data_IF_164092836811
#
_entry.id   IF_164092836811
#
_cell.length_a   1.000
_cell.length_b   1.000
_cell.length_c   1.000
_cell.angle_alpha   90.00
_cell.angle_beta   90.00
_cell.angle_gamma   90.00
#
_symmetry.space_group_name_H-M   'P 1'
#
loop_
_entity.id
_entity.type
_entity.pdbx_description
1 polymer ?
#
# COMPACT_ATOMS: atom_id res chain seq x y z
N UNK A 1 41.53 -48.43 8.19
CA UNK A 1 41.53 -47.41 6.69
C UNK A 1 39.83 -47.49 6.66
N UNK A 2 38.97 -48.65 5.89
CA UNK A 2 37.65 -48.89 5.77
C UNK A 2 36.47 -48.33 6.83
N UNK A 3 36.49 -48.52 7.89
CA UNK A 3 35.83 -47.98 8.93
C UNK A 3 36.26 -46.23 8.76
N UNK A 4 36.85 -46.05 8.48
CA UNK A 4 37.42 -44.19 8.64
C UNK A 4 36.84 -43.88 7.47
N UNK A 5 36.47 -43.99 6.23
CA UNK A 5 36.07 -43.89 5.21
C UNK A 5 34.42 -43.88 5.24
N UNK A 6 33.95 -45.51 6.12
CA UNK A 6 32.64 -45.11 6.36
C UNK A 6 32.03 -44.11 7.18
N UNK A 7 33.17 -43.94 8.38
CA UNK A 7 32.68 -42.59 9.34
C UNK A 7 32.61 -41.13 8.98
N UNK A 8 33.48 -40.73 7.61
CA UNK A 8 33.24 -39.68 7.13
C UNK A 8 31.83 -39.32 6.23
N UNK A 9 32.13 -40.67 5.39
CA UNK A 9 30.92 -40.42 4.64
C UNK A 9 29.54 -40.31 4.89
N UNK A 10 29.26 -41.15 6.64
CA UNK A 10 28.25 -40.97 7.55
C UNK A 10 27.96 -39.24 7.85
N UNK A 11 29.06 -38.78 7.95
CA UNK A 11 29.14 -37.24 8.78
C UNK A 11 28.98 -36.73 7.69
N UNK A 12 29.25 -36.78 6.51
CA UNK A 12 29.07 -36.12 5.56
C UNK A 12 27.41 -36.36 5.01
N UNK A 13 26.85 -36.82 5.20
CA UNK A 13 25.89 -37.43 4.94
C UNK A 13 24.79 -36.60 5.83
N UNK A 14 24.88 -37.02 7.24
CA UNK A 14 24.49 -35.90 8.08
C UNK A 14 24.44 -34.47 7.81
N UNK A 15 25.65 -33.76 7.55
CA UNK A 15 26.14 -32.83 7.28
C UNK A 15 24.89 -31.94 6.19
N UNK A 16 24.93 -32.96 4.64
CA UNK A 16 23.91 -32.64 3.81
C UNK A 16 22.11 -32.23 4.13
N UNK A 17 21.91 -33.29 4.80
CA UNK A 17 20.94 -33.12 5.51
C UNK A 17 20.41 -32.34 6.47
N UNK A 18 21.34 -31.74 6.69
CA UNK A 18 20.69 -30.56 7.91
C UNK A 18 20.67 -29.05 6.83
N UNK A 19 20.94 -28.74 5.65
CA UNK A 19 20.66 -27.61 5.22
C UNK A 19 19.38 -27.62 4.44
N UNK A 20 18.20 -28.72 4.28
CA UNK A 20 17.23 -28.16 4.29
C UNK A 20 16.14 -28.12 4.78
N UNK A 21 16.46 -27.58 5.81
CA UNK A 21 15.31 -26.55 6.35
C UNK A 21 15.09 -25.58 6.26
N UNK A 22 14.38 -25.42 5.24
CA UNK A 22 13.69 -23.91 4.56
C UNK A 22 13.04 -23.56 5.36
N UNK A 23 13.08 -23.23 6.54
CA UNK A 23 11.87 -22.38 7.76
C UNK A 23 12.01 -21.40 7.37
N UNK A 24 11.01 -21.44 6.34
CA UNK A 24 10.18 -19.95 5.58
C UNK A 24 9.19 -19.73 7.40
N UNK A 25 10.01 -18.48 8.06
CA UNK A 25 9.52 -17.66 9.16
C UNK A 25 7.92 -17.31 8.14
N UNK A 26 6.88 -18.54 8.15
CA UNK A 26 5.98 -17.61 8.12
C UNK A 26 4.99 -16.37 8.64
N UNK A 27 5.19 -15.18 8.14
CA UNK A 27 5.20 -14.02 8.73
C UNK A 27 3.21 -13.99 8.50
N UNK A 28 2.85 -14.43 9.74
CA UNK A 28 1.21 -14.08 10.56
C UNK A 28 1.01 -13.25 9.89
N UNK A 29 0.30 -12.80 8.85
CA UNK A 29 -0.44 -11.44 8.82
C UNK A 29 -1.38 -10.87 10.13
N UNK A 30 -1.36 -9.99 10.72
CA UNK A 30 -2.49 -10.03 12.00
C UNK A 30 -3.31 -8.71 12.00
N UNK A 31 -2.44 -7.49 11.72
CA UNK A 31 -3.40 -6.21 11.65
C UNK A 31 -2.98 -5.81 10.37
N UNK A 32 -4.83 -5.28 9.69
CA UNK A 32 -4.58 -4.24 8.39
C UNK A 32 -5.06 -3.47 8.57
N UNK A 33 -4.72 -2.09 8.25
CA UNK A 33 -5.09 -0.75 8.20
C UNK A 33 -5.71 -0.44 6.85
N UNK A 34 -7.39 -0.12 6.86
CA UNK A 34 -7.54 0.26 5.53
C UNK A 34 -7.83 1.65 5.49
N UNK A 35 -7.21 2.63 4.64
CA UNK A 35 -7.23 3.99 4.31
C UNK A 35 -8.37 4.36 3.38
N UNK A 36 -9.75 4.48 4.03
CA UNK A 36 -11.11 5.52 2.52
C UNK A 36 -10.59 7.05 2.22
N UNK A 37 -10.00 6.97 1.33
CA UNK A 37 -9.27 8.26 0.65
C UNK A 37 -10.45 9.63 1.26
N UNK A 38 -9.57 10.74 1.80
CA UNK A 38 -10.35 11.76 1.66
C UNK A 38 -11.46 11.80 2.66
N UNK A 39 -12.55 12.48 2.68
CA UNK A 39 -13.47 12.77 3.99
C UNK A 39 -13.63 14.23 4.44
N UNK A 40 -14.99 14.12 5.18
CA UNK A 40 -15.50 15.95 5.56
C UNK A 40 -15.30 16.79 4.49
N UNK A 41 -14.02 17.82 5.01
CA UNK A 41 -13.94 19.18 4.48
C UNK A 41 -13.27 18.44 2.83
N UNK A 42 -12.81 17.53 2.83
CA UNK A 42 -11.82 16.86 1.10
C UNK A 42 -12.77 16.31 0.95
N UNK A 43 -13.57 16.31 -0.67
CA UNK A 43 -14.42 15.77 -1.49
C UNK A 43 -13.41 14.91 -2.33
N UNK A 44 -12.23 14.86 -2.31
CA UNK A 44 -11.68 14.05 -3.27
C UNK A 44 -11.76 14.65 -4.89
N UNK A 45 -12.14 13.69 -5.64
CA UNK A 45 -11.93 13.74 -7.15
C UNK A 45 -14.05 14.61 -7.10
N UNK A 46 -14.07 15.01 -8.28
CA UNK A 46 -15.79 15.88 -8.19
C UNK A 46 -16.02 15.24 -9.00
N UNK A 47 -16.65 14.42 -9.59
CA UNK A 47 -17.53 13.84 -9.99
C UNK A 47 -18.64 14.06 -10.85
N UNK A 48 -19.77 14.33 -11.64
CA UNK A 48 -20.88 14.33 -12.43
C UNK A 48 -21.97 14.02 -11.27
N UNK A 49 -21.56 12.82 -10.71
CA UNK A 49 -22.95 12.43 -9.85
C UNK A 49 -22.50 12.46 -7.96
N UNK A 50 -20.93 12.19 -7.80
CA UNK A 50 -20.51 11.77 -6.20
C UNK A 50 -19.52 12.53 -6.34
N UNK A 51 -18.77 12.55 -4.98
CA UNK A 51 -17.20 12.71 -4.28
C UNK A 51 -16.56 11.46 -4.12
N UNK A 52 -15.35 11.31 -4.82
CA UNK A 52 -14.21 10.48 -4.42
C UNK A 52 -14.83 9.79 -2.73
N UNK A 53 -14.82 10.76 -1.91
CA UNK A 53 -14.99 10.59 -0.75
C UNK A 53 -16.57 9.89 -0.39
N UNK A 54 -17.34 9.90 -1.11
CA UNK A 54 -18.83 8.92 -0.62
C UNK A 54 -18.61 7.74 -1.55
N UNK A 55 -17.12 7.02 -2.30
CA UNK A 55 -17.45 5.93 -3.12
C UNK A 55 -16.21 4.96 -2.50
N UNK A 56 -15.17 6.09 -1.59
CA UNK A 56 -13.92 5.31 -0.94
C UNK A 56 -14.55 4.66 0.07
N UNK A 57 -15.32 5.16 0.63
CA UNK A 57 -15.79 4.88 2.25
C UNK A 57 -16.60 3.39 2.33
N UNK A 58 -17.23 3.51 1.72
CA UNK A 58 -18.16 2.15 1.06
C UNK A 58 -17.36 1.12 1.00
N UNK A 59 -16.46 1.32 -0.39
CA UNK A 59 -15.83 0.29 -0.55
C UNK A 59 -14.96 -0.18 0.66
N UNK A 60 -14.24 0.87 1.12
CA UNK A 60 -13.09 0.26 2.46
C UNK A 60 -13.70 -0.45 3.48
N UNK A 61 -15.36 -0.29 3.64
CA UNK A 61 -16.22 -0.45 4.69
C UNK A 61 -16.67 -2.33 4.45
N UNK A 62 -16.59 -2.34 3.22
CA UNK A 62 -16.80 -3.59 2.30
C UNK A 62 -15.46 -4.97 2.24
N UNK A 63 -14.64 -4.07 1.87
CA UNK A 63 -13.10 -4.90 1.52
C UNK A 63 -13.10 -5.31 3.13
N UNK A 64 -13.00 -4.19 4.47
CA UNK A 64 -12.88 -4.83 5.69
C UNK A 64 -13.82 -6.05 6.31
N UNK A 65 -15.02 -5.60 5.77
CA UNK A 65 -15.98 -6.49 6.05
C UNK A 65 -15.67 -7.91 5.28
N UNK A 66 -15.28 -7.82 3.95
CA UNK A 66 -14.93 -9.79 3.24
C UNK A 66 -13.63 -10.49 3.95
N UNK A 67 -12.46 -9.01 4.28
CA UNK A 67 -11.85 -9.82 4.90
C UNK A 67 -11.57 -10.21 6.56
N UNK A 68 -12.49 -9.84 7.19
CA UNK A 68 -13.11 -10.73 8.74
C UNK A 68 -13.80 -11.56 8.22
N UNK A 69 -14.55 -11.73 7.18
CA UNK A 69 -15.59 -12.99 7.21
C UNK A 69 -14.38 -14.29 6.58
N UNK A 70 -13.67 -13.59 5.42
CA UNK A 70 -12.79 -14.95 5.13
C UNK A 70 -11.53 -15.47 6.04
N UNK A 71 -10.50 -14.30 6.58
CA UNK A 71 -9.36 -14.92 7.69
C UNK A 71 -9.77 -13.90 8.64
N UNK A 72 -10.91 -15.11 9.62
CA UNK A 72 -11.23 -14.57 11.17
C UNK A 72 -10.25 -14.08 11.72
N UNK A 73 -9.05 -14.33 12.17
CA UNK A 73 -8.05 -14.03 12.37
C UNK A 73 -7.15 -12.77 12.60
N UNK A 74 -7.08 -11.53 11.41
CA UNK A 74 -7.16 -10.40 10.84
C UNK A 74 -7.78 -9.24 11.98
N UNK A 75 -6.93 -8.42 12.24
CA UNK A 75 -7.48 -7.21 12.96
C UNK A 75 -7.61 -6.07 11.99
N UNK A 76 -8.73 -5.94 11.93
CA UNK A 76 -8.70 -4.82 10.40
C UNK A 76 -9.12 -3.51 10.94
N UNK A 77 -8.41 -2.06 11.11
CA UNK A 77 -8.46 -0.51 11.32
C UNK A 77 -8.99 -0.16 10.18
N UNK A 78 -9.80 1.11 10.16
CA UNK A 78 -9.67 1.91 9.55
C UNK A 78 -9.08 3.08 9.75
N UNK A 79 -9.03 3.99 8.92
CA UNK A 79 -8.49 5.52 9.03
C UNK A 79 -9.46 6.71 9.45
N UNK A 80 -10.86 6.33 8.87
CA UNK A 80 -11.90 6.41 8.85
C UNK A 80 -13.44 5.84 8.44
N UNK A 81 -14.80 6.04 9.26
CA UNK A 81 -15.27 4.82 8.78
C UNK A 81 -16.39 5.75 8.83
N UNK A 82 -16.45 7.09 8.62
CA UNK A 82 -17.54 8.03 8.56
C UNK A 82 -16.81 9.27 7.68
N UNK A 83 -17.82 10.46 7.73
CA UNK A 83 -17.79 11.24 6.78
C UNK A 83 -17.05 12.31 7.39
N UNK A 84 -15.57 11.49 8.22
CA UNK A 84 -14.89 12.42 9.18
C UNK A 84 -13.57 13.05 8.07
N UNK A 85 -13.05 14.19 8.54
CA UNK A 85 -11.55 14.81 7.45
C UNK A 85 -10.22 13.69 8.83
N UNK A 86 -10.23 13.29 7.96
CA UNK A 86 -8.20 12.70 8.48
C UNK A 86 -6.63 13.16 7.43
N UNK A 87 -6.19 14.03 8.65
CA UNK A 87 -5.04 14.34 7.55
C UNK A 87 -4.31 12.95 6.68
N UNK A 88 -3.42 13.53 6.35
CA UNK A 88 -2.41 12.46 5.64
C UNK A 88 -1.50 11.45 6.70
N UNK A 89 -1.13 12.61 7.84
CA UNK A 89 -0.08 12.31 8.62
C UNK A 89 -1.07 11.22 9.71
N UNK A 90 -2.08 11.77 9.87
CA UNK A 90 -2.44 10.74 10.79
C UNK A 90 -3.16 9.30 10.32
N UNK A 91 -3.39 9.74 8.96
CA UNK A 91 -3.61 8.21 8.62
C UNK A 91 -2.52 6.91 8.78
N UNK A 92 -1.12 7.11 8.18
CA UNK A 92 0.42 6.97 8.56
C UNK A 92 0.59 6.48 9.99
N UNK A 93 0.08 7.51 10.83
CA UNK A 93 0.46 7.56 12.28
C UNK A 93 -0.89 6.80 13.09
N UNK A 94 -1.87 6.16 12.26
CA UNK A 94 -2.72 5.01 12.39
C UNK A 94 -2.42 3.75 12.58
N UNK A 95 -1.68 3.65 11.28
CA UNK A 95 -1.06 2.44 10.91
C UNK A 95 0.43 1.54 11.55
N UNK A 96 1.00 3.09 12.22
CA UNK A 96 2.36 2.89 12.71
C UNK A 96 1.99 2.43 13.97
N UNK A 97 0.86 3.26 15.32
CA UNK A 97 0.61 3.47 16.21
C UNK A 97 0.16 1.90 16.85
N UNK A 98 -0.28 0.94 15.52
CA UNK A 98 -1.48 -0.07 15.68
C UNK A 98 -0.31 -1.44 15.15
N UNK A 99 1.12 -0.77 14.88
CA UNK A 99 1.77 -2.30 14.24
C UNK A 99 1.42 -2.79 13.31
N UNK A 100 0.89 -2.04 12.47
CA UNK A 100 0.00 -2.81 11.30
C UNK A 100 1.08 -3.72 10.07
N UNK A 101 0.73 -4.58 10.05
CA UNK A 101 1.73 -5.75 8.91
C UNK A 101 1.10 -5.05 7.48
N UNK A 102 0.13 -4.12 7.17
CA UNK A 102 -0.15 -3.80 6.12
C UNK A 102 -1.21 -2.82 6.10
N UNK A 103 -0.87 -1.67 5.19
CA UNK A 103 -1.31 -0.88 4.82
C UNK A 103 -2.22 -0.29 3.29
N UNK A 104 -3.59 -0.45 3.26
CA UNK A 104 -4.21 -0.53 2.06
C UNK A 104 -5.05 1.00 1.81
N UNK A 105 -4.28 1.99 0.95
CA UNK A 105 -5.56 3.24 0.87
C UNK A 105 -6.42 3.00 -0.30
N UNK A 106 -7.55 3.49 -0.17
CA UNK A 106 -8.52 2.67 -1.40
C UNK A 106 -8.77 4.63 -2.17
N UNK A 107 -8.71 4.85 -3.71
CA UNK A 107 -9.07 5.68 -4.28
C UNK A 107 -9.83 5.71 -5.32
N UNK A 108 -10.36 6.55 -5.64
CA UNK A 108 -10.82 6.99 -7.42
C UNK A 108 -10.34 8.14 -7.96
N UNK A 109 -9.61 7.64 -9.00
CA UNK A 109 -9.36 8.33 -9.82
C UNK A 109 -10.52 9.62 -11.02
N UNK A 110 -10.19 10.50 -11.10
CA UNK A 110 -11.11 11.10 -12.11
C UNK A 110 -10.34 11.77 -13.30
N UNK A 111 -10.77 11.54 -14.79
CA UNK A 111 -10.37 11.68 -15.33
C UNK A 111 -10.89 12.29 -16.73
N UNK A 112 -10.78 13.67 -17.47
CA UNK A 112 -11.69 13.81 -18.19
C UNK A 112 -11.87 13.64 -19.47
N UNK A 113 -11.24 12.38 -19.79
CA UNK A 113 -12.12 11.42 -20.39
C UNK A 113 -12.45 10.15 -20.19
N UNK A 114 -14.01 10.23 -20.42
CA UNK A 114 -14.80 9.57 -19.79
C UNK A 114 -14.51 7.90 -20.04
N UNK A 115 -13.68 7.69 -21.51
CA UNK A 115 -13.75 6.48 -21.99
C UNK A 115 -11.96 5.55 -20.85
N UNK A 116 -11.45 6.52 -20.24
CA UNK A 116 -10.71 5.76 -19.11
C UNK A 116 -11.38 4.87 -18.12
N UNK A 117 -10.64 3.70 -18.22
CA UNK A 117 -10.97 2.69 -17.06
C UNK A 117 -10.36 1.78 -16.76
N UNK A 118 -10.39 1.12 -15.52
CA UNK A 118 -9.39 0.79 -14.75
C UNK A 118 -8.96 0.28 -13.67
N UNK A 119 -7.67 -0.06 -13.46
CA UNK A 119 -7.47 -0.31 -11.72
C UNK A 119 -6.06 0.31 -12.33
N UNK A 120 -5.23 0.62 -10.90
CA UNK A 120 -3.90 1.33 -11.01
C UNK A 120 -3.73 0.92 -9.65
N UNK A 121 -2.86 0.05 -8.72
CA UNK A 121 -1.80 0.61 -8.04
C UNK A 121 -0.78 0.76 -7.85
N UNK A 122 -0.87 2.11 -6.95
CA UNK A 122 0.38 2.74 -6.64
C UNK A 122 1.29 2.30 -5.37
N UNK A 123 3.05 2.52 -5.48
CA UNK A 123 3.87 2.37 -4.62
C UNK A 123 4.31 3.83 -4.04
N UNK A 124 4.43 3.85 -3.20
CA UNK A 124 5.66 5.07 -2.64
C UNK A 124 7.13 4.90 -3.61
N UNK A 125 7.39 6.13 -4.04
CA UNK A 125 8.51 5.79 -4.98
C UNK A 125 8.40 7.26 -5.98
N UNK A 126 9.61 7.25 -7.02
CA UNK A 126 9.80 8.06 -7.92
C UNK A 126 9.03 7.93 -9.08
N UNK A 127 8.33 9.00 -9.43
CA UNK A 127 7.32 8.68 -10.99
C UNK A 127 8.51 8.75 -11.77
N UNK A 128 8.08 7.49 -13.07
CA UNK A 128 8.84 7.76 -14.00
C UNK A 128 7.73 8.36 -15.20
N UNK A 129 6.66 8.96 -15.00
CA UNK A 129 6.17 9.72 -16.16
C UNK A 129 5.23 10.85 -15.31
N UNK A 130 5.29 12.14 -15.47
CA UNK A 130 4.27 13.49 -15.42
C UNK A 130 3.02 13.11 -15.63
N UNK A 131 2.02 11.91 -15.74
CA UNK A 131 1.58 11.95 -15.18
C UNK A 131 0.34 11.20 -14.56
N UNK A 132 1.93 9.85 -13.79
CA UNK A 132 1.39 9.68 -12.40
C UNK A 132 1.93 10.43 -10.91
N UNK A 133 3.01 11.59 -11.61
CA UNK A 133 3.50 12.30 -10.59
C UNK A 133 2.39 13.75 -10.34
N UNK A 134 1.23 13.86 -11.43
CA UNK A 134 0.48 14.60 -11.13
C UNK A 134 -1.09 14.08 -10.80
N UNK A 135 -1.13 12.96 -10.07
CA UNK A 135 -1.97 11.71 -9.52
C UNK A 135 -1.71 12.34 -8.10
N UNK A 136 -0.26 11.68 -7.75
CA UNK A 136 0.51 12.18 -6.35
C UNK A 136 0.42 13.45 -5.72
N UNK A 137 0.27 14.39 -6.83
CA UNK A 137 0.43 15.82 -6.69
C UNK A 137 -1.00 16.04 -5.98
N UNK A 138 -1.94 15.80 -6.90
CA UNK A 138 -3.28 16.11 -6.35
C UNK A 138 -3.58 15.29 -5.32
N UNK A 139 -3.70 14.39 -4.89
CA UNK A 139 -3.98 13.08 -3.91
C UNK A 139 -2.80 14.17 -2.45
N UNK A 140 -1.96 14.51 -2.71
CA UNK A 140 -1.15 15.00 -1.76
C UNK A 140 -1.44 16.81 -1.75
N UNK A 141 -2.48 17.39 -2.46
CA UNK A 141 -2.92 18.64 -2.29
C UNK A 141 -3.69 19.08 -1.01
N UNK A 142 -4.34 17.77 -0.67
CA UNK A 142 -5.24 17.49 0.82
C UNK A 142 -4.58 18.52 1.86
N UNK A 143 -2.75 18.05 1.97
CA UNK A 143 -2.34 18.63 3.12
C UNK A 143 -2.58 20.05 3.48
N UNK A 144 -3.22 20.70 2.17
CA UNK A 144 -3.21 22.37 2.39
C UNK A 144 -5.23 22.48 3.17
N UNK A 145 -5.20 21.67 3.16
CA UNK A 145 -6.81 21.27 4.59
C UNK A 145 -6.25 21.09 5.58
N UNK A 146 -5.19 21.24 6.01
CA UNK A 146 -4.87 21.08 7.36
C UNK A 146 -4.39 22.17 7.39
N UNK A 147 -4.32 22.65 9.17
CA UNK A 147 -4.02 23.95 9.69
C UNK A 147 -2.42 24.02 10.02
N UNK A 148 -1.63 22.87 10.32
CA UNK A 148 -0.16 23.17 10.57
C UNK A 148 0.45 22.05 9.37
N UNK A 149 0.06 22.01 8.11
CA UNK A 149 0.84 21.37 7.26
C UNK A 149 2.39 21.71 6.69
N UNK A 150 3.05 23.37 7.32
CA UNK A 150 4.22 24.04 7.15
C UNK A 150 5.20 23.42 7.75
N UNK A 151 4.71 22.71 9.11
CA UNK A 151 5.32 22.20 10.30
C UNK A 151 4.95 20.70 10.04
N UNK A 152 4.31 20.01 9.75
CA UNK A 152 4.09 18.82 9.53
C UNK A 152 4.70 17.94 8.33
N UNK A 153 4.55 19.16 7.20
CA UNK A 153 5.55 18.01 6.39
C UNK A 153 6.59 19.24 5.84
N UNK A 154 7.20 19.35 6.35
CA UNK A 154 8.41 20.16 6.22
C UNK A 154 9.58 19.17 5.55
N UNK A 155 10.12 17.90 6.15
CA UNK A 155 10.56 17.19 5.68
C UNK A 155 10.19 16.26 5.02
N UNK A 156 9.37 16.20 3.58
CA UNK A 156 8.74 15.79 2.69
C UNK A 156 8.49 17.03 1.70
N UNK A 157 9.51 16.59 0.56
CA UNK A 157 9.67 17.29 -0.88
C UNK A 157 9.34 16.69 -1.95
N UNK A 158 7.96 16.04 -2.40
CA UNK A 158 7.58 15.33 -3.77
C UNK A 158 8.89 15.71 -5.05
N UNK A 159 9.24 17.22 -5.16
CA UNK A 159 10.02 17.46 -5.87
C UNK A 159 11.24 17.09 -5.99
N UNK A 160 11.70 16.40 -5.17
CA UNK A 160 13.12 15.99 -4.80
C UNK A 160 13.20 14.44 -5.12
N UNK A 161 14.01 14.32 -5.87
CA UNK A 161 14.32 13.05 -6.36
C UNK A 161 15.56 12.19 -5.29
N UNK A 162 16.54 13.38 -4.12
CA UNK A 162 17.17 12.62 -3.04
C UNK A 162 16.08 12.01 -2.74
N UNK A 163 15.32 12.88 -1.82
CA UNK A 163 14.75 12.79 -0.81
C UNK A 163 13.88 11.56 -0.74
N UNK A 164 13.47 11.17 -1.84
CA UNK A 164 12.24 10.17 -2.78
C UNK A 164 13.09 8.84 -2.36
N UNK A 165 14.96 8.95 -3.21
CA UNK A 165 16.11 7.76 -3.53
C UNK A 165 16.40 7.43 -2.11
N UNK A 166 16.11 8.13 -1.20
CA UNK A 166 16.68 8.12 0.24
C UNK A 166 16.01 7.07 1.32
N UNK A 167 14.51 7.45 0.97
CA UNK A 167 13.57 6.73 1.49
C UNK A 167 13.35 5.33 0.91
N UNK A 168 13.19 5.25 -0.17
CA UNK A 168 13.34 4.13 -1.28
C UNK A 168 14.74 2.98 -0.79
N UNK A 169 15.68 3.38 -0.71
CA UNK A 169 16.94 2.82 -0.19
C UNK A 169 16.70 2.30 0.97
N UNK A 170 15.99 3.17 2.21
CA UNK A 170 15.67 2.85 3.68
C UNK A 170 14.56 1.90 4.38
N UNK A 171 13.74 1.50 3.25
CA UNK A 171 12.70 0.95 3.06
C UNK A 171 12.20 -0.63 2.27
N UNK A 172 13.43 -0.70 1.50
CA UNK A 172 13.80 -1.79 0.05
C UNK A 172 12.96 -2.85 0.85
N UNK A 173 12.77 -3.59 1.65
CA UNK A 173 11.90 -4.68 2.54
C UNK A 173 10.73 -4.53 1.86
N UNK A 174 9.86 -3.36 2.71
CA UNK A 174 8.50 -2.67 2.57
C UNK A 174 8.21 -2.75 1.01
N UNK A 175 9.05 -1.64 -0.01
CA UNK A 175 8.84 -1.83 -1.01
C UNK A 175 8.63 -3.14 -2.10
N UNK A 176 9.32 -4.31 -1.06
CA UNK A 176 9.18 -6.26 -2.20
C UNK A 176 7.90 -6.43 -1.93
N UNK A 177 7.23 -6.25 -0.77
CA UNK A 177 6.62 -6.64 -0.17
C UNK A 177 5.11 -6.11 -0.77
N UNK A 178 5.25 -4.32 -0.76
CA UNK A 178 4.19 -3.82 -1.38
C UNK A 178 4.20 -4.04 -2.89
N UNK A 179 5.07 -4.19 -3.66
CA UNK A 179 5.06 -4.76 -4.98
C UNK A 179 4.16 -5.84 -5.49
N UNK A 180 4.80 -7.16 -4.48
CA UNK A 180 4.11 -8.54 -4.29
C UNK A 180 2.97 -7.97 -4.71
N UNK A 181 2.20 -7.52 -3.50
CA UNK A 181 1.06 -7.44 -2.94
C UNK A 181 0.42 -6.36 -4.39
N UNK A 182 0.53 -5.39 -4.70
CA UNK A 182 0.17 -4.44 -5.78
C UNK A 182 -0.42 -5.57 -7.06
N UNK A 183 0.79 -5.88 -7.49
CA UNK A 183 0.81 -7.04 -8.76
C UNK A 183 -0.01 -8.18 -8.53
N UNK A 184 -0.40 -9.02 -7.08
CA UNK A 184 -1.69 -9.66 -7.00
C UNK A 184 -2.62 -9.18 -6.97
N UNK A 185 -2.73 -7.91 -6.62
CA UNK A 185 -4.26 -7.08 -6.60
C UNK A 185 -4.43 -7.16 -8.20
N UNK A 186 -3.46 -6.64 -8.86
CA UNK A 186 -3.74 -5.83 -10.55
C UNK A 186 -4.03 -6.94 -11.10
N UNK A 187 -3.72 -8.22 -10.99
CA UNK A 187 -3.88 -9.39 -11.42
C UNK A 187 -4.72 -10.13 -11.58
N UNK A 188 -5.99 -9.75 -9.62
CA UNK A 188 -7.41 -10.16 -9.80
C UNK A 188 -8.43 -9.15 -10.39
N UNK A 189 -8.02 -7.88 -10.71
CA UNK A 189 -8.70 -7.20 -11.03
C UNK A 189 -9.31 -7.50 -12.66
N UNK A 190 -7.88 -7.66 -13.23
CA UNK A 190 -7.95 -8.25 -14.67
C UNK A 190 -8.46 -9.61 -15.14
N UNK A 191 -8.18 -10.81 -14.09
CA UNK A 191 -8.52 -12.15 -14.18
C UNK A 191 -9.52 -12.39 -13.84
N UNK A 192 -10.74 -12.00 -12.24
CA UNK A 192 -11.97 -11.81 -11.55
C UNK A 192 -12.43 -11.02 -12.20
N UNK A 193 -12.03 -9.80 -12.12
CA UNK A 193 -13.22 -9.17 -11.99
C UNK A 193 -13.46 -8.64 -13.27
N UNK A 194 -12.50 -8.81 -14.41
CA UNK A 194 -12.90 -8.24 -15.96
C UNK A 194 -12.76 -6.68 -15.79
N UNK A 195 -11.89 -5.86 -15.17
CA UNK A 195 -10.97 -4.73 -14.99
C UNK A 195 -10.49 -4.78 -15.67
N UNK A 196 -9.91 -3.55 -16.92
CA UNK A 196 -8.58 -3.73 -17.66
C UNK A 196 -7.37 -2.84 -16.01
N UNK A 197 -6.65 -4.00 -16.25
CA UNK A 197 -5.58 -3.70 -15.17
C UNK A 197 -4.73 -2.60 -15.90
N UNK A 198 -4.42 -1.57 -15.33
CA UNK A 198 -3.45 -0.36 -16.21
C UNK A 198 -1.89 -0.58 -15.28
N UNK A 199 -1.86 -1.62 -14.66
CA UNK A 199 -0.47 -2.06 -13.70
C UNK A 199 -0.02 -1.22 -12.26
N UNK A 200 0.90 -1.98 -11.94
CA UNK A 200 1.84 -1.36 -10.69
C UNK A 200 2.40 -0.48 -10.83
N UNK A 201 2.27 0.92 -10.71
CA UNK A 201 2.98 2.32 -10.82
C UNK A 201 4.00 2.71 -9.43
N UNK A 202 4.48 3.86 -9.35
CA UNK A 202 4.86 4.38 -8.35
C UNK A 202 5.14 5.47 -8.57
N UNK A 203 4.61 6.89 -7.60
CA UNK A 203 4.89 8.14 -7.50
C UNK A 203 4.96 8.48 -5.43
N UNK A 204 5.19 9.49 -5.21
CA UNK A 204 5.52 10.51 -4.11
C UNK A 204 4.26 10.76 -3.45
N UNK A 205 3.58 9.46 -2.91
CA UNK A 205 2.11 9.71 -2.12
C UNK A 205 2.66 9.86 -0.72
N UNK A 206 2.50 11.44 0.16
CA UNK A 206 2.36 11.23 1.12
C UNK A 206 1.51 10.46 2.01
N UNK A 207 0.37 10.20 1.81
CA UNK A 207 0.15 8.80 2.66
C UNK A 207 0.60 7.79 3.00
N UNK A 208 1.84 7.56 2.04
CA UNK A 208 2.67 5.61 2.37
C UNK A 208 3.86 6.45 2.65
N UNK A 209 4.14 7.82 3.00
CA UNK A 209 5.72 8.21 2.46
C UNK A 209 6.08 7.59 4.43
N UNK A 210 4.99 7.93 5.38
CA UNK A 210 5.44 7.82 6.65
C UNK A 210 4.81 6.36 7.24
N UNK A 211 4.51 5.46 6.39
CA UNK A 211 4.25 3.97 6.75
C UNK A 211 5.54 3.79 7.04
N UNK A 212 4.91 2.25 8.03
CA UNK A 212 6.08 1.49 8.44
C UNK A 212 6.47 0.27 8.05
N UNK A 213 5.48 -0.23 7.41
CA UNK A 213 4.75 -0.95 6.60
C UNK A 213 4.71 -1.78 5.50
N UNK A 214 4.55 -2.62 4.48
CA UNK A 214 3.94 -2.51 3.35
C UNK A 214 2.57 -1.52 3.19
N UNK A 215 2.85 -1.22 2.05
CA UNK A 215 1.80 0.25 1.90
C UNK A 215 1.69 0.38 0.32
N UNK A 216 0.05 0.18 -0.12
CA UNK A 216 -0.19 0.42 -0.89
C UNK A 216 -1.69 1.91 -1.51
N UNK A 217 -1.13 2.26 -2.24
CA UNK A 217 -2.08 3.12 -3.28
C UNK A 217 -2.99 2.44 -4.06
N UNK A 218 -4.52 1.96 -3.78
CA UNK A 218 -5.10 2.05 -5.35
C UNK A 218 -6.22 2.46 -5.98
N UNK A 219 -6.27 2.87 -7.17
CA UNK A 219 -6.98 3.36 -7.61
C UNK A 219 -8.20 2.45 -8.73
N UNK A 220 -9.21 2.47 -8.58
CA UNK A 220 -10.12 2.20 -9.48
C UNK A 220 -11.16 3.46 -10.41
N UNK A 221 -11.29 2.93 -11.34
CA UNK A 221 -12.35 4.17 -12.62
C UNK A 221 -13.23 3.57 -12.90
#
# INVERSE_FOLDING_TARGET
MRYFNTFILLVFTLFLTSFNSNCYLQYKLKTIVIDAGHGGKDPGSIGKKSYEKNITLPISLELGRIIKENLPGIKIIYTRNDDSFSTLYKRAEIANKNDADLFISIHCDSFSNTSVNGSTTYLMGLSKSNANFNVAKRENSSIFLEENFKETYKDFNPNSSESVMLLSLTQKAKMDNSTILANLIEEQFSKRVGIRSRGVMQAPFQVLWNTTMPSINNYSF
#
